data_IF_541287565818
#
_entry.id   IF_541287565818
#
_cell.length_a   1.000
_cell.length_b   1.000
_cell.length_c   1.000
_cell.angle_alpha   90.00
_cell.angle_beta   90.00
_cell.angle_gamma   90.00
#
_symmetry.space_group_name_H-M   'P 1'
#
loop_
_entity.id
_entity.type
_entity.pdbx_description
1 polymer ?
#
# COMPACT_ATOMS: atom_id res chain seq x y z
N UNK A 1 -63.89 20.94 -41.53
CA UNK A 1 -63.73 21.12 -39.83
C UNK A 1 -63.42 20.07 -39.07
N UNK A 2 -62.44 20.58 -38.15
CA UNK A 2 -61.74 19.51 -37.40
C UNK A 2 -61.88 17.70 -37.13
N UNK A 3 -60.97 16.98 -36.95
CA UNK A 3 -60.07 16.75 -35.43
C UNK A 3 -59.35 15.83 -35.75
N UNK A 4 -58.26 16.79 -35.12
CA UNK A 4 -56.46 16.24 -34.86
C UNK A 4 -56.78 15.34 -33.66
N UNK A 5 -56.31 13.92 -33.74
CA UNK A 5 -56.34 13.04 -32.53
C UNK A 5 -54.72 13.00 -32.00
N UNK A 6 -54.39 13.62 -30.89
CA UNK A 6 -53.01 13.41 -30.44
C UNK A 6 -53.04 12.40 -30.01
N UNK A 7 -52.05 11.48 -30.81
CA UNK A 7 -51.69 10.24 -29.62
C UNK A 7 -50.54 10.31 -28.86
N UNK A 8 -51.02 10.16 -27.76
CA UNK A 8 -50.21 9.96 -26.60
C UNK A 8 -48.74 9.00 -26.94
N UNK A 9 -47.41 9.64 -26.88
CA UNK A 9 -46.31 8.42 -26.54
C UNK A 9 -45.94 8.73 -25.35
N UNK A 10 -46.65 7.28 -24.49
CA UNK A 10 -46.32 6.88 -23.19
C UNK A 10 -44.92 7.23 -23.30
N UNK A 11 -44.22 7.50 -22.55
CA UNK A 11 -42.60 8.20 -22.22
C UNK A 11 -42.49 7.06 -21.22
N UNK A 12 -42.39 5.80 -21.06
CA UNK A 12 -42.10 4.87 -20.25
C UNK A 12 -41.11 5.66 -19.85
N UNK A 13 -40.39 6.52 -18.89
CA UNK A 13 -38.98 6.63 -18.15
C UNK A 13 -39.17 5.11 -17.13
N UNK A 14 -38.09 4.48 -17.76
CA UNK A 14 -37.36 3.63 -17.68
C UNK A 14 -35.88 4.24 -16.45
N UNK A 15 -37.07 4.81 -15.38
CA UNK A 15 -35.94 5.28 -13.82
C UNK A 15 -35.08 3.56 -14.12
N UNK A 16 -33.76 3.39 -14.59
CA UNK A 16 -33.08 2.37 -14.17
C UNK A 16 -32.50 2.44 -12.50
N UNK A 17 -33.15 1.83 -11.76
CA UNK A 17 -33.29 1.87 -10.31
C UNK A 17 -32.15 0.52 -10.29
N UNK A 18 -30.73 1.65 -9.88
CA UNK A 18 -29.65 1.42 -9.76
C UNK A 18 -29.36 0.68 -8.43
N UNK A 19 -30.89 -0.64 -7.95
CA UNK A 19 -30.86 -0.73 -6.91
C UNK A 19 -29.65 -2.00 -6.67
N UNK A 20 -28.40 -1.98 -6.02
CA UNK A 20 -27.67 -2.77 -5.47
C UNK A 20 -28.35 -3.92 -5.29
N UNK A 21 -27.80 -5.56 -4.32
CA UNK A 21 -28.05 -5.84 -3.79
C UNK A 21 -28.37 -5.48 -2.37
N UNK A 22 -29.00 -6.27 -1.53
CA UNK A 22 -29.40 -6.20 0.04
C UNK A 22 -29.70 -7.69 0.53
N UNK A 23 -29.41 -7.67 1.67
CA UNK A 23 -29.40 -9.05 2.47
C UNK A 23 -30.29 -8.67 3.27
N UNK A 24 -31.15 -9.80 3.44
CA UNK A 24 -31.74 -10.16 5.33
C UNK A 24 -31.44 -10.23 6.33
N UNK A 25 -30.15 -11.31 6.47
CA UNK A 25 -29.12 -11.76 7.43
C UNK A 25 -27.78 -11.93 6.42
N UNK A 26 -26.82 -11.68 7.34
CA UNK A 26 -25.39 -12.10 7.15
C UNK A 26 -24.78 -13.41 7.43
N UNK A 27 -24.68 -14.32 6.55
CA UNK A 27 -24.27 -15.56 6.58
C UNK A 27 -23.03 -15.55 6.49
N UNK A 28 -22.31 -14.68 5.85
CA UNK A 28 -20.25 -14.61 5.90
C UNK A 28 -20.10 -13.91 6.88
N UNK A 29 -18.51 -13.94 6.98
CA UNK A 29 -18.04 -13.01 7.84
C UNK A 29 -17.63 -12.03 6.77
N UNK A 30 -17.22 -12.15 5.57
CA UNK A 30 -17.42 -10.94 4.91
C UNK A 30 -18.68 -10.35 4.91
N UNK A 31 -19.30 -10.90 4.80
CA UNK A 31 -20.79 -9.90 4.57
C UNK A 31 -21.01 -9.09 6.18
N UNK A 32 -20.90 -9.97 7.52
CA UNK A 32 -20.80 -9.28 8.61
C UNK A 32 -19.97 -8.17 8.47
N UNK A 33 -18.56 -8.32 8.16
CA UNK A 33 -17.20 -7.60 8.20
C UNK A 33 -17.75 -5.80 7.23
N UNK A 34 -18.13 -6.05 6.06
CA UNK A 34 -19.42 -6.01 4.85
C UNK A 34 -19.90 -4.48 5.23
N UNK A 35 -20.88 -5.50 6.20
CA UNK A 35 -22.14 -4.41 6.87
C UNK A 35 -21.91 -3.97 7.69
N UNK A 36 -20.84 -4.24 8.91
CA UNK A 36 -20.01 -3.81 10.11
C UNK A 36 -19.30 -2.32 9.95
N UNK A 37 -19.02 -2.54 8.04
CA UNK A 37 -18.27 -1.56 8.18
C UNK A 37 -18.97 -0.02 7.58
N UNK A 38 -19.88 -0.44 6.89
CA UNK A 38 -20.94 0.13 6.24
C UNK A 38 -22.10 1.26 7.41
N UNK A 39 -22.05 0.04 8.33
CA UNK A 39 -22.74 0.74 9.82
C UNK A 39 -22.07 1.98 10.28
N UNK A 40 -20.64 1.94 10.28
CA UNK A 40 -19.80 2.37 11.05
C UNK A 40 -19.63 3.87 10.43
N UNK A 41 -19.46 3.81 8.89
CA UNK A 41 -19.79 5.23 8.36
C UNK A 41 -21.08 5.80 7.96
N UNK A 42 -22.02 4.62 8.29
CA UNK A 42 -23.41 5.32 8.62
C UNK A 42 -23.25 6.35 9.68
N UNK A 43 -22.89 5.80 10.93
CA UNK A 43 -22.71 6.68 12.08
C UNK A 43 -22.03 7.96 11.83
N UNK A 44 -20.53 8.17 10.81
CA UNK A 44 -20.22 9.55 10.95
C UNK A 44 -20.86 10.04 10.45
N UNK A 45 -21.22 9.66 9.29
CA UNK A 45 -22.76 10.52 7.84
C UNK A 45 -23.50 10.71 8.62
N UNK A 46 -24.29 10.20 10.06
CA UNK A 46 -25.21 10.79 10.85
C UNK A 46 -24.38 12.12 11.93
N UNK A 47 -23.51 11.67 12.01
CA UNK A 47 -22.76 12.99 12.87
C UNK A 47 -22.54 14.25 11.88
N UNK A 48 -22.18 14.23 10.73
CA UNK A 48 -21.86 15.07 10.23
C UNK A 48 -23.32 16.08 9.89
N UNK A 49 -24.48 15.15 9.82
CA UNK A 49 -25.55 16.17 9.44
C UNK A 49 -26.45 16.88 11.06
N UNK A 50 -25.70 16.81 11.80
CA UNK A 50 -26.23 17.65 13.26
C UNK A 50 -24.69 18.86 13.34
N UNK A 51 -24.22 19.11 12.58
CA UNK A 51 -23.02 19.51 12.48
C UNK A 51 -23.14 20.97 11.70
N UNK A 52 -24.08 20.38 10.10
CA UNK A 52 -24.51 21.22 8.89
C UNK A 52 -25.65 22.22 9.59
N UNK A 53 -25.74 22.82 10.68
CA UNK A 53 -26.94 23.43 11.19
C UNK A 53 -27.03 24.82 9.93
N UNK A 54 -27.31 24.44 8.54
CA UNK A 54 -27.86 25.91 7.70
C UNK A 54 -28.33 25.07 6.57
N UNK A 55 -28.05 23.58 5.82
CA UNK A 55 -28.68 23.47 4.54
C UNK A 55 -29.54 21.98 4.88
N UNK A 56 -30.78 22.22 4.26
CA UNK A 56 -31.64 20.93 4.19
C UNK A 56 -31.21 19.66 4.17
N UNK A 57 -31.48 18.89 5.04
CA UNK A 57 -31.34 17.06 5.62
C UNK A 57 -30.14 16.64 4.37
N UNK A 58 -29.26 15.94 4.38
CA UNK A 58 -28.41 15.13 3.47
C UNK A 58 -30.15 14.22 2.93
N UNK A 59 -29.98 14.34 1.09
CA UNK A 59 -30.94 13.74 0.50
C UNK A 59 -30.18 12.34 0.57
N UNK A 60 -30.68 11.29 1.09
CA UNK A 60 -30.11 9.77 1.49
C UNK A 60 -30.22 8.88 0.19
N UNK A 61 -31.16 9.47 -0.87
CA UNK A 61 -31.24 8.73 -1.88
C UNK A 61 -30.15 8.99 -2.67
N UNK A 62 -30.26 10.57 -3.03
CA UNK A 62 -28.73 10.79 -4.20
C UNK A 62 -27.54 10.91 -3.32
N UNK A 63 -27.19 10.09 -1.82
CA UNK A 63 -26.36 9.75 -0.94
C UNK A 63 -25.76 8.63 -1.72
N UNK A 64 -26.89 7.67 -1.61
CA UNK A 64 -26.45 6.32 -1.67
C UNK A 64 -26.38 6.07 -3.28
N UNK A 65 -26.85 6.82 -4.32
CA UNK A 65 -27.19 6.36 -5.94
C UNK A 65 -25.63 7.23 -5.71
N UNK A 66 -24.70 8.66 -4.97
CA UNK A 66 -23.31 8.72 -5.27
C UNK A 66 -22.68 7.60 -4.99
N UNK A 67 -22.95 6.76 -3.85
CA UNK A 67 -21.82 5.95 -2.99
C UNK A 67 -22.08 4.64 -4.31
N UNK A 68 -22.92 4.32 -4.63
CA UNK A 68 -23.54 3.60 -5.55
C UNK A 68 -22.84 3.72 -7.35
N UNK A 69 -22.97 4.70 -8.25
CA UNK A 69 -22.57 5.05 -8.96
C UNK A 69 -20.77 4.99 -8.79
N UNK A 70 -20.19 5.73 -8.21
CA UNK A 70 -18.79 5.96 -7.69
C UNK A 70 -17.94 4.30 -7.34
N UNK A 71 -18.78 3.54 -6.93
CA UNK A 71 -18.22 2.07 -6.34
C UNK A 71 -18.47 1.22 -7.31
N UNK A 72 -19.19 1.68 -8.85
CA UNK A 72 -19.61 0.63 -10.00
C UNK A 72 -18.12 1.42 -11.33
N UNK A 73 -18.52 2.69 -11.30
CA UNK A 73 -17.77 3.37 -12.46
C UNK A 73 -16.68 4.74 -11.87
N UNK A 74 -16.20 4.77 -10.74
CA UNK A 74 -15.36 5.64 -10.28
C UNK A 74 -16.18 7.09 -10.33
N UNK A 75 -15.04 8.09 -10.89
CA UNK A 75 -15.38 9.25 -10.61
C UNK A 75 -16.22 9.91 -11.94
N UNK A 76 -16.89 9.12 -13.15
CA UNK A 76 -17.69 9.71 -14.04
C UNK A 76 -19.15 10.46 -13.16
N UNK A 77 -19.43 10.95 -12.23
CA UNK A 77 -20.50 10.98 -11.30
C UNK A 77 -21.48 12.65 -11.94
N UNK A 78 -22.37 13.03 -11.57
CA UNK A 78 -22.69 14.30 -11.43
C UNK A 78 -22.73 14.90 -10.10
N UNK A 79 -22.54 16.28 -10.06
CA UNK A 79 -22.09 17.12 -8.66
C UNK A 79 -23.17 17.00 -8.02
N UNK A 80 -24.68 17.12 -8.34
CA UNK A 80 -25.67 16.86 -7.67
C UNK A 80 -25.73 15.62 -6.29
N UNK A 81 -24.70 14.65 -7.15
CA UNK A 81 -24.63 13.50 -5.23
C UNK A 81 -22.71 13.38 -4.83
N UNK A 82 -22.64 14.65 -4.76
CA UNK A 82 -20.71 14.28 -4.49
C UNK A 82 -20.40 13.92 -3.67
N UNK A 83 -21.48 13.96 -2.18
CA UNK A 83 -20.99 13.42 -0.56
C UNK A 83 -21.16 12.28 -0.81
N UNK A 84 -21.93 11.25 -1.34
CA UNK A 84 -22.12 10.07 -2.17
C UNK A 84 -21.02 9.73 -2.60
N UNK A 85 -20.10 10.10 -3.64
CA UNK A 85 -19.01 10.06 -4.49
C UNK A 85 -18.16 10.14 -3.12
N UNK A 86 -17.47 10.97 -2.95
CA UNK A 86 -16.64 11.11 -1.41
C UNK A 86 -16.88 9.69 -0.61
N UNK A 87 -17.51 9.46 -0.35
CA UNK A 87 -17.98 8.40 0.24
C UNK A 87 -17.70 7.11 -0.23
N UNK A 88 -17.53 6.87 -1.85
CA UNK A 88 -17.11 6.07 -2.51
C UNK A 88 -16.08 5.84 -2.33
N UNK A 89 -15.33 7.22 -2.72
CA UNK A 89 -13.77 6.97 -2.78
C UNK A 89 -13.27 6.60 -1.53
N UNK A 90 -13.50 6.68 -0.44
CA UNK A 90 -12.94 6.51 1.01
C UNK A 90 -13.48 5.01 1.33
N UNK A 91 -14.41 4.37 0.56
CA UNK A 91 -14.63 3.12 0.98
C UNK A 91 -13.61 2.45 0.16
N UNK A 92 -13.52 2.59 -1.10
CA UNK A 92 -12.55 2.09 -2.56
C UNK A 92 -11.26 2.70 -1.51
N UNK A 93 -10.24 3.24 -1.23
CA UNK A 93 -9.27 3.56 -0.96
C UNK A 93 -8.93 2.64 0.69
N UNK A 94 -10.13 2.40 1.74
CA UNK A 94 -9.54 1.68 2.42
C UNK A 94 -9.72 0.28 2.17
N UNK A 95 -10.72 -0.16 0.86
CA UNK A 95 -10.24 -1.75 0.89
C UNK A 95 -9.17 -1.96 0.24
N UNK A 96 -8.43 -1.24 -0.59
CA UNK A 96 -7.58 -1.00 -1.60
C UNK A 96 -6.29 -1.02 -0.39
N UNK A 97 -6.19 0.01 0.44
CA UNK A 97 -4.94 -0.01 1.21
C UNK A 97 -4.73 -1.18 2.10
N UNK A 98 -5.79 -1.92 2.73
CA UNK A 98 -5.68 -2.67 3.82
C UNK A 98 -6.18 -4.41 2.75
N UNK A 99 -6.49 -4.43 1.82
CA UNK A 99 -6.33 -5.52 0.61
C UNK A 99 -7.88 -5.92 1.38
N UNK A 100 -9.12 -5.71 1.51
CA UNK A 100 -9.80 -6.28 2.00
C UNK A 100 -10.86 -6.43 0.60
N UNK A 101 -10.35 -6.85 -0.58
CA UNK A 101 -11.21 -7.23 -1.59
C UNK A 101 -12.34 -8.17 -1.54
N UNK A 102 -12.22 -9.13 -0.95
CA UNK A 102 -13.65 -10.13 -0.48
C UNK A 102 -14.93 -9.62 -0.29
N UNK A 103 -14.69 -8.28 0.65
CA UNK A 103 -15.74 -7.55 1.66
C UNK A 103 -17.14 -6.79 0.33
N UNK A 104 -17.92 -7.41 0.52
CA UNK A 104 -19.14 -7.25 -0.17
C UNK A 104 -19.50 -5.36 -0.55
N UNK A 105 -19.45 -4.92 -1.73
CA UNK A 105 -19.36 -3.46 -1.95
C UNK A 105 -21.12 -2.74 -1.27
N UNK A 106 -21.93 -4.18 -1.93
CA UNK A 106 -23.00 -3.45 -2.08
C UNK A 106 -23.85 -3.65 -0.42
N UNK A 107 -23.15 -4.58 0.18
CA UNK A 107 -23.86 -4.87 1.78
C UNK A 107 -23.17 -3.92 2.72
N UNK A 108 -21.87 -2.77 1.98
CA UNK A 108 -21.31 -2.25 2.80
C UNK A 108 -22.17 -0.36 2.88
N UNK A 109 -22.81 -1.05 1.37
CA UNK A 109 -23.94 0.50 1.37
C UNK A 109 -24.97 0.28 1.66
N UNK A 110 -25.73 -1.07 1.66
CA UNK A 110 -26.50 -1.45 2.66
C UNK A 110 -26.25 -1.12 3.95
N UNK A 111 -25.32 -1.40 4.92
CA UNK A 111 -24.92 -0.83 6.30
C UNK A 111 -25.27 0.41 6.42
N UNK A 112 -24.40 1.68 5.76
CA UNK A 112 -24.82 2.54 5.60
C UNK A 112 -25.92 3.18 5.88
N UNK A 113 -27.15 2.50 4.69
CA UNK A 113 -28.26 3.15 4.63
C UNK A 113 -29.44 2.87 5.51
N UNK A 114 -29.10 1.47 6.00
CA UNK A 114 -29.71 1.46 7.48
C UNK A 114 -29.16 2.19 8.81
N UNK A 115 -27.89 2.66 8.65
CA UNK A 115 -28.27 3.41 10.02
C UNK A 115 -28.78 4.64 9.43
N UNK A 116 -28.25 5.36 7.94
CA UNK A 116 -28.79 7.04 7.99
C UNK A 116 -30.23 6.80 7.88
N UNK A 117 -30.97 5.76 7.76
CA UNK A 117 -32.45 5.67 7.36
C UNK A 117 -33.18 5.06 8.70
N UNK A 118 -32.43 4.87 9.88
CA UNK A 118 -32.92 4.75 11.11
C UNK A 118 -33.74 2.77 10.51
N UNK A 119 -33.33 2.24 10.53
CA UNK A 119 -33.36 0.82 10.11
C UNK A 119 -33.22 0.16 11.05
N UNK A 120 -33.71 -1.03 11.39
CA UNK A 120 -33.45 -2.04 12.36
C UNK A 120 -31.97 -2.43 11.86
N UNK A 121 -31.24 -2.52 12.58
CA UNK A 121 -29.71 -3.28 12.05
C UNK A 121 -29.36 -5.10 12.32
N UNK A 122 -28.80 -5.16 11.11
CA UNK A 122 -28.61 -6.37 11.39
C UNK A 122 -27.64 -7.08 12.10
N UNK A 123 -26.86 -6.26 12.58
CA UNK A 123 -26.04 -6.51 13.90
C UNK A 123 -25.82 -5.44 14.65
N UNK A 124 -25.73 -5.94 16.12
CA UNK A 124 -25.34 -4.27 16.98
C UNK A 124 -24.21 -3.86 16.75
N UNK A 125 -24.23 -2.13 17.04
CA UNK A 125 -22.31 -1.48 16.92
C UNK A 125 -21.18 -2.49 17.61
N UNK A 126 -21.40 -2.52 18.62
CA UNK A 126 -20.84 -3.78 19.82
C UNK A 126 -20.31 -4.45 18.91
N UNK A 127 -20.99 -5.58 18.42
CA UNK A 127 -20.54 -7.06 17.64
C UNK A 127 -20.22 -6.45 16.06
N UNK A 128 -20.68 -5.12 15.48
CA UNK A 128 -19.59 -4.85 14.29
C UNK A 128 -18.29 -4.49 14.62
N UNK A 129 -17.88 -3.99 15.50
CA UNK A 129 -16.56 -3.60 16.15
C UNK A 129 -15.86 -4.64 16.20
N UNK A 130 -16.31 -5.85 17.01
CA UNK A 130 -16.01 -7.03 17.15
C UNK A 130 -15.50 -7.67 16.07
N UNK A 131 -16.07 -7.85 15.17
CA UNK A 131 -16.37 -8.41 13.77
C UNK A 131 -15.22 -7.63 12.65
N UNK A 132 -15.38 -6.22 12.94
CA UNK A 132 -14.29 -5.54 12.11
C UNK A 132 -12.69 -5.59 12.54
N UNK A 133 -12.98 -6.29 14.03
CA UNK A 133 -11.06 -6.18 14.84
C UNK A 133 -10.82 -7.73 14.28
N UNK A 134 -12.10 -8.80 14.50
CA UNK A 134 -11.39 -10.12 14.23
C UNK A 134 -11.19 -10.36 12.81
N UNK A 135 -11.68 -9.81 11.52
CA UNK A 135 -11.53 -9.63 10.31
C UNK A 135 -10.34 -8.66 9.87
N UNK A 136 -9.98 -8.08 10.18
CA UNK A 136 -8.89 -7.04 10.22
C UNK A 136 -7.68 -7.61 10.40
N UNK A 137 -7.87 -8.49 12.01
CA UNK A 137 -6.42 -9.56 12.35
C UNK A 137 -6.01 -10.73 11.22
N UNK A 138 -7.56 -11.18 10.73
CA UNK A 138 -7.44 -12.72 10.13
C UNK A 138 -7.05 -11.99 8.78
N UNK A 139 -7.26 -10.98 8.11
CA UNK A 139 -7.00 -10.23 6.63
C UNK A 139 -5.15 -10.28 7.29
N UNK A 140 -5.11 -9.28 8.75
CA UNK A 140 -3.34 -9.09 8.48
C UNK A 140 -2.43 -10.55 8.05
N UNK A 141 -2.86 -11.68 9.17
CA UNK A 141 -2.20 -12.54 9.19
C UNK A 141 -2.24 -13.41 8.19
N UNK A 142 -3.48 -13.61 7.12
CA UNK A 142 -3.40 -14.17 5.74
C UNK A 142 -2.48 -13.82 4.68
N UNK A 143 -2.41 -12.14 4.68
CA UNK A 143 -1.82 -11.19 4.17
C UNK A 143 -0.08 -11.39 4.28
N UNK A 144 0.34 -11.39 5.74
CA UNK A 144 1.57 -12.02 5.91
C UNK A 144 1.96 -13.30 5.64
N UNK A 145 1.17 -13.88 5.39
CA UNK A 145 1.53 -15.35 5.14
C UNK A 145 1.62 -15.64 3.81
N UNK A 146 0.06 -15.20 3.22
CA UNK A 146 0.48 -14.92 1.39
C UNK A 146 1.63 -14.02 1.09
N UNK A 147 2.29 -13.34 1.44
CA UNK A 147 3.22 -12.31 1.04
C UNK A 147 4.85 -13.00 1.54
N UNK A 148 4.72 -13.68 2.38
CA UNK A 148 6.13 -14.29 2.54
C UNK A 148 5.74 -15.27 1.89
N UNK A 149 5.13 -16.33 1.82
CA UNK A 149 5.06 -17.50 0.60
C UNK A 149 5.53 -17.12 -0.51
N UNK A 150 5.02 -15.93 -0.98
CA UNK A 150 5.31 -15.33 -2.55
C UNK A 150 6.64 -14.61 -2.49
N UNK A 151 7.10 -13.68 -1.46
CA UNK A 151 8.24 -13.38 -1.68
C UNK A 151 9.53 -14.22 -1.66
N UNK A 152 9.24 -15.70 -0.66
CA UNK A 152 10.27 -16.54 -0.84
C UNK A 152 10.35 -17.31 -2.28
N UNK A 153 9.20 -17.36 -2.63
CA UNK A 153 9.09 -18.04 -4.11
C UNK A 153 10.35 -16.86 -5.04
N UNK A 154 9.47 -15.42 -5.24
CA UNK A 154 9.87 -15.22 -5.91
C UNK A 154 11.68 -14.72 -6.41
N UNK A 155 12.11 -14.76 -4.79
CA UNK A 155 13.33 -14.07 -4.04
C UNK A 155 14.30 -15.62 -5.02
N UNK A 156 13.86 -16.75 -5.06
CA UNK A 156 14.34 -17.88 -5.17
C UNK A 156 14.65 -18.53 -6.78
N UNK A 157 13.64 -17.39 -7.61
CA UNK A 157 13.65 -17.71 -8.91
C UNK A 157 14.46 -16.44 -9.35
N UNK A 158 14.88 -15.15 -8.72
CA UNK A 158 16.11 -14.12 -8.81
C UNK A 158 17.33 -14.36 -9.00
N UNK A 159 17.56 -15.84 -7.80
CA UNK A 159 18.80 -16.26 -7.72
C UNK A 159 19.31 -17.44 -8.81
N UNK A 160 18.05 -17.26 -9.74
CA UNK A 160 18.63 -18.15 -10.46
C UNK A 160 18.78 -17.14 -12.06
N UNK A 161 18.53 -16.05 -11.90
CA UNK A 161 19.10 -14.93 -13.24
C UNK A 161 20.44 -15.09 -13.31
N UNK A 162 20.74 -14.72 -14.76
CA UNK A 162 21.81 -14.80 -15.03
C UNK A 162 23.37 -13.56 -14.56
N UNK A 163 24.27 -14.01 -14.14
CA UNK A 163 24.54 -12.87 -13.33
C UNK A 163 24.15 -12.34 -11.93
N UNK A 164 23.07 -13.21 -11.20
CA UNK A 164 22.50 -13.01 -9.80
C UNK A 164 23.63 -13.74 -9.05
N UNK A 165 23.79 -13.02 -7.71
CA UNK A 165 25.06 -13.45 -6.78
C UNK A 165 24.29 -13.02 -5.65
N UNK A 166 24.36 -14.25 -4.58
CA UNK A 166 23.10 -14.14 -3.49
C UNK A 166 24.66 -14.21 -2.29
N UNK A 167 24.19 -12.99 -1.47
CA UNK A 167 25.21 -13.31 -0.11
C UNK A 167 24.64 -13.86 1.39
N UNK A 168 25.41 -14.10 2.14
CA UNK A 168 25.34 -14.67 3.50
C UNK A 168 23.96 -14.41 3.65
N UNK A 169 23.16 -13.04 3.84
CA UNK A 169 22.30 -12.68 4.51
C UNK A 169 20.71 -12.98 3.59
N UNK A 170 21.42 -13.60 2.43
CA UNK A 170 20.86 -13.81 1.64
C UNK A 170 20.24 -12.55 0.56
N UNK A 171 20.75 -11.26 0.79
CA UNK A 171 20.54 -10.13 -0.50
C UNK A 171 20.61 -10.89 -2.06
N UNK A 172 20.35 -10.81 -2.82
CA UNK A 172 20.66 -10.92 -4.36
C UNK A 172 20.45 -9.82 -4.79
N UNK A 173 21.65 -9.95 -6.09
CA UNK A 173 22.04 -8.83 -6.80
C UNK A 173 22.57 -9.18 -8.17
N UNK A 174 22.56 -8.11 -8.98
CA UNK A 174 23.24 -8.58 -10.27
C UNK A 174 23.62 -6.84 -10.25
N UNK A 175 24.89 -7.38 -11.10
CA UNK A 175 25.95 -5.98 -11.53
C UNK A 175 25.49 -5.59 -12.93
N UNK A 176 24.79 -4.44 -13.04
CA UNK A 176 24.42 -4.23 -14.43
C UNK A 176 25.64 -3.07 -15.06
N UNK A 177 26.52 -2.30 -14.47
CA UNK A 177 27.58 -2.02 -14.44
C UNK A 177 28.29 -1.57 -13.59
N UNK A 178 29.52 -1.96 -13.79
CA UNK A 178 30.79 -1.84 -12.63
C UNK A 178 31.32 -0.69 -12.68
N UNK A 179 31.77 0.19 -11.35
CA UNK A 179 32.30 0.96 -10.87
C UNK A 179 33.36 1.10 -10.68
N UNK A 180 34.33 2.26 -10.41
CA UNK A 180 35.69 2.25 -9.94
C UNK A 180 36.28 2.30 -8.54
N UNK A 181 37.01 2.45 -8.08
CA UNK A 181 37.62 2.99 -6.65
C UNK A 181 36.85 2.41 -5.90
N UNK A 182 37.10 3.14 -4.77
CA UNK A 182 36.45 3.04 -3.17
C UNK A 182 34.90 2.34 -2.89
N UNK A 183 34.54 1.26 -2.64
CA UNK A 183 33.34 1.23 -1.84
C UNK A 183 32.96 1.60 -0.35
N UNK A 184 32.10 2.10 -0.36
CA UNK A 184 31.34 2.62 1.10
C UNK A 184 31.60 1.69 2.19
N UNK A 185 31.62 2.30 3.15
CA UNK A 185 31.47 2.04 4.47
C UNK A 185 29.85 2.25 5.08
N UNK A 186 29.73 1.17 6.06
CA UNK A 186 28.80 1.99 6.94
C UNK A 186 28.03 3.11 7.51
N UNK A 187 29.46 3.82 8.20
CA UNK A 187 29.23 5.30 8.41
C UNK A 187 28.99 6.06 7.19
N UNK A 188 29.38 6.04 6.01
CA UNK A 188 29.63 6.86 4.60
C UNK A 188 27.77 7.18 4.23
N UNK A 189 28.34 8.05 3.35
CA UNK A 189 26.90 8.95 2.96
C UNK A 189 27.05 8.73 2.04
N UNK A 190 26.32 8.39 1.16
CA UNK A 190 26.29 7.75 -0.58
C UNK A 190 25.00 8.64 -0.97
N UNK A 191 25.32 9.08 -2.27
CA UNK A 191 24.54 10.23 -3.26
C UNK A 191 24.16 8.47 -4.55
N UNK A 192 22.87 8.54 -4.68
CA UNK A 192 22.18 7.42 -5.43
C UNK A 192 20.67 8.33 -6.06
N UNK A 193 21.09 7.42 -7.25
CA UNK A 193 19.90 7.45 -8.01
C UNK A 193 19.08 6.43 -7.87
N UNK A 194 17.89 5.76 -7.66
CA UNK A 194 17.24 4.66 -7.87
C UNK A 194 15.68 5.00 -8.25
N UNK A 195 15.54 3.70 -8.24
CA UNK A 195 13.78 3.36 -8.54
C UNK A 195 13.32 2.39 -7.58
N UNK A 196 12.69 2.16 -6.55
CA UNK A 196 12.34 0.94 -6.19
C UNK A 196 10.93 0.50 -6.60
N UNK A 197 10.40 -1.01 -6.47
CA UNK A 197 9.63 -1.68 -7.05
C UNK A 197 9.17 -3.19 -5.99
N UNK A 198 7.69 -2.96 -5.92
CA UNK A 198 7.17 -4.33 -5.35
C UNK A 198 7.40 -5.47 -6.27
N UNK A 199 8.51 -6.29 -5.50
CA UNK A 199 8.93 -7.55 -6.73
C UNK A 199 7.95 -8.93 -7.23
N UNK A 200 6.62 -8.45 -6.31
CA UNK A 200 5.91 -9.27 -7.25
C UNK A 200 4.58 -8.78 -7.77
N UNK A 201 4.41 -7.52 -7.86
CA UNK A 201 3.80 -6.40 -8.98
C UNK A 201 4.29 -5.92 -10.32
N UNK A 202 5.81 -5.50 -9.85
CA UNK A 202 6.69 -4.33 -10.50
C UNK A 202 6.26 -3.03 -9.95
N UNK A 203 5.09 -3.06 -9.18
CA UNK A 203 4.75 -1.67 -9.04
C UNK A 203 6.04 -0.55 -7.77
N UNK A 204 6.04 0.76 -8.71
CA UNK A 204 7.03 1.29 -8.18
C UNK A 204 6.78 1.87 -7.05
N UNK A 205 6.93 1.76 -6.05
CA UNK A 205 6.64 2.45 -4.74
C UNK A 205 7.76 3.84 -4.43
N UNK A 206 8.56 4.00 -4.94
CA UNK A 206 9.51 5.17 -5.28
C UNK A 206 10.74 5.59 -5.87
N UNK A 207 11.44 6.19 -6.61
CA UNK A 207 12.38 6.71 -7.64
C UNK A 207 12.82 8.24 -7.04
N UNK A 208 13.94 8.40 -7.50
CA UNK A 208 14.44 9.56 -7.69
C UNK A 208 13.98 10.60 -9.04
N UNK A 209 13.81 9.89 -10.00
CA UNK A 209 13.08 10.14 -11.18
C UNK A 209 11.20 10.96 -11.05
N UNK A 210 11.09 10.85 -9.67
CA UNK A 210 9.52 11.13 -9.14
C UNK A 210 9.63 12.59 -8.68
N UNK A 211 10.86 12.97 -8.08
CA UNK A 211 11.42 14.47 -7.84
C UNK A 211 12.23 15.48 -8.33
N UNK A 212 11.76 16.54 -9.49
CA UNK A 212 12.24 17.33 -10.40
C UNK A 212 13.69 17.80 -9.57
N UNK A 213 13.77 17.89 -8.00
CA UNK A 213 14.82 18.31 -7.31
C UNK A 213 15.96 17.23 -6.86
N UNK A 214 15.66 16.07 -7.10
CA UNK A 214 16.28 14.55 -6.97
C UNK A 214 16.46 14.36 -8.09
N UNK A 215 17.11 14.97 -9.04
CA UNK A 215 17.83 14.95 -10.36
C UNK A 215 19.14 14.40 -10.69
N UNK A 216 19.74 15.25 -9.82
CA UNK A 216 21.10 14.93 -9.63
C UNK A 216 21.86 13.74 -8.57
N UNK A 217 20.62 12.52 -8.41
CA UNK A 217 20.54 11.88 -6.98
C UNK A 217 20.29 12.36 -5.70
N UNK A 218 20.06 11.45 -4.49
CA UNK A 218 19.80 11.66 -3.41
C UNK A 218 20.91 11.08 -2.86
N UNK A 219 21.23 11.87 -1.36
CA UNK A 219 21.73 11.40 -0.24
C UNK A 219 21.59 10.75 0.94
N UNK A 220 21.98 9.40 1.30
CA UNK A 220 21.48 8.60 2.27
C UNK A 220 22.83 8.27 3.45
N UNK A 221 22.35 8.06 4.84
CA UNK A 221 23.88 7.82 5.46
C UNK A 221 23.23 6.50 5.54
N UNK A 222 24.69 5.60 5.38
CA UNK A 222 24.43 4.08 5.34
C UNK A 222 23.66 2.95 6.19
N UNK A 223 23.96 3.65 7.37
CA UNK A 223 23.57 3.20 8.31
C UNK A 223 21.72 3.76 8.94
N UNK A 224 21.31 4.84 8.26
CA UNK A 224 20.12 4.83 8.47
C UNK A 224 18.76 4.22 7.06
N UNK A 225 19.10 3.39 6.25
CA UNK A 225 18.69 3.08 5.12
C UNK A 225 18.31 1.23 5.74
N UNK A 226 17.47 0.85 5.07
CA UNK A 226 16.88 -0.74 5.04
C UNK A 226 18.21 -1.48 5.26
N UNK A 227 18.50 -2.68 5.81
CA UNK A 227 19.69 -3.82 5.58
C UNK A 227 19.72 -3.85 4.21
N UNK A 228 19.01 -4.43 3.37
CA UNK A 228 19.54 -4.98 2.48
C UNK A 228 20.24 -4.11 1.40
N UNK A 229 20.06 -2.34 1.20
CA UNK A 229 20.46 -1.02 0.97
C UNK A 229 22.40 -1.03 1.85
N UNK A 230 22.03 -1.12 3.20
CA UNK A 230 23.15 -0.86 3.90
C UNK A 230 24.55 -1.79 3.77
N UNK A 231 23.68 -3.29 3.15
CA UNK A 231 24.78 -4.15 2.95
C UNK A 231 25.32 -4.01 1.24
N UNK A 232 24.30 -4.04 0.66
CA UNK A 232 24.26 -3.83 -1.00
C UNK A 232 24.87 -2.85 -1.69
N UNK A 233 24.66 -1.17 -1.12
CA UNK A 233 25.99 -0.29 -1.20
C UNK A 233 27.11 -0.26 -0.71
N UNK A 234 27.64 -1.46 0.11
CA UNK A 234 28.90 -1.59 0.62
C UNK A 234 29.75 -2.79 -0.65
N UNK A 235 28.89 -3.48 -0.98
CA UNK A 235 29.28 -4.34 -2.20
C UNK A 235 29.92 -3.22 -4.13
N UNK A 236 28.71 -2.33 -4.07
CA UNK A 236 29.54 -1.10 -4.66
C UNK A 236 30.53 0.06 -5.06
N UNK A 237 31.21 0.59 -6.05
CA UNK A 237 31.95 1.10 -6.06
C UNK A 237 31.21 1.98 -6.96
N UNK A 238 31.91 3.69 -6.65
CA UNK A 238 31.29 4.96 -7.33
C UNK A 238 31.51 4.35 -8.73
N UNK A 239 30.39 4.97 -9.48
CA UNK A 239 29.68 5.04 -10.76
C UNK A 239 29.45 3.80 -11.32
N UNK A 240 28.96 2.91 -10.52
CA UNK A 240 28.51 1.30 -10.28
C UNK A 240 26.82 1.41 -10.48
N UNK A 241 26.18 0.25 -11.23
CA UNK A 241 24.83 0.19 -11.38
C UNK A 241 24.51 -0.93 -11.20
N UNK A 242 23.65 -1.18 -9.60
CA UNK A 242 23.23 -3.05 -9.72
C UNK A 242 21.90 -3.09 -9.39
N UNK A 243 21.00 -4.08 -9.70
CA UNK A 243 20.02 -4.58 -9.61
C UNK A 243 19.96 -5.15 -8.62
N UNK A 244 19.10 -4.56 -7.23
CA UNK A 244 18.91 -5.36 -5.65
C UNK A 244 17.67 -6.10 -5.73
N UNK A 245 17.28 -7.75 -4.99
CA UNK A 245 16.43 -8.27 -4.96
C UNK A 245 16.45 -8.18 -3.54
N UNK A 246 15.45 -7.79 -2.97
CA UNK A 246 15.69 -7.39 -1.20
C UNK A 246 14.55 -8.72 -0.83
N UNK A 247 15.30 -9.58 0.22
CA UNK A 247 13.95 -10.85 0.84
C UNK A 247 13.35 -9.59 1.85
N UNK A 248 12.05 -9.81 2.08
CA UNK A 248 11.32 -8.89 3.41
C UNK A 248 12.06 -8.53 4.62
N UNK A 249 13.08 -9.78 5.14
CA UNK A 249 13.46 -9.63 6.76
C UNK A 249 14.92 -8.76 5.81
N UNK A 250 15.01 -8.36 4.76
CA UNK A 250 16.30 -7.34 4.81
C UNK A 250 15.55 -5.87 4.40
N UNK A 251 14.08 -5.98 4.04
CA UNK A 251 13.21 -4.83 4.16
C UNK A 251 12.42 -4.22 4.80
N UNK A 252 11.27 -4.12 4.78
CA UNK A 252 9.98 -3.14 5.81
C UNK A 252 10.07 -4.94 6.61
N UNK A 253 10.35 -6.05 6.50
CA UNK A 253 9.77 -7.71 7.43
C UNK A 253 8.22 -7.35 7.66
N UNK A 254 8.32 -8.16 8.91
CA UNK A 254 6.48 -8.67 8.43
C UNK A 254 5.28 -7.46 8.97
N UNK A 255 5.90 -6.22 9.34
CA UNK A 255 5.05 -5.04 9.25
C UNK A 255 5.02 -4.15 7.97
N UNK A 256 5.51 -4.14 7.12
CA UNK A 256 5.79 -3.50 5.95
C UNK A 256 5.96 -1.89 6.34
N UNK A 257 5.78 -1.29 5.01
CA UNK A 257 6.46 0.19 5.68
C UNK A 257 5.24 0.90 6.04
N UNK A 258 5.25 1.70 7.39
CA UNK A 258 4.32 2.28 7.69
C UNK A 258 3.71 3.43 7.06
N UNK A 259 2.10 3.27 6.51
CA UNK A 259 1.85 4.30 6.03
C UNK A 259 2.31 4.43 4.30
N UNK A 260 2.91 3.38 4.26
CA UNK A 260 3.35 2.89 2.54
C UNK A 260 2.74 1.96 2.15
N UNK A 261 3.32 2.30 0.73
CA UNK A 261 2.64 1.06 -0.53
C UNK A 261 3.43 -0.23 -0.14
N UNK A 262 4.71 -0.34 1.03
CA UNK A 262 5.03 -1.92 0.81
C UNK A 262 4.33 -2.62 2.04
N UNK A 263 2.97 -3.37 1.77
CA UNK A 263 2.77 -4.52 2.85
C UNK A 263 3.61 -5.32 3.65
N UNK A 264 3.02 -6.30 4.35
CA UNK A 264 3.85 -7.20 5.40
C UNK A 264 4.53 -7.98 4.40
N UNK A 265 5.84 -8.34 5.02
CA UNK A 265 6.91 -9.37 4.01
C UNK A 265 7.07 -9.67 2.65
N UNK A 266 6.38 -7.96 2.16
CA UNK A 266 7.10 -8.04 0.58
C UNK A 266 8.47 -8.17 0.29
N UNK A 267 8.81 -9.16 -0.87
CA UNK A 267 10.33 -8.86 -1.27
C UNK A 267 10.35 -7.16 -2.13
N UNK A 268 11.48 -6.72 -2.42
CA UNK A 268 11.90 -5.32 -3.12
C UNK A 268 12.40 -5.75 -3.90
N UNK A 269 12.43 -4.83 -4.95
CA UNK A 269 13.40 -4.67 -6.46
C UNK A 269 13.46 -3.30 -6.66
N UNK A 270 15.36 -3.15 -6.17
CA UNK A 270 15.76 -1.99 -6.80
C UNK A 270 16.92 -2.04 -7.54
N UNK A 271 16.88 -0.83 -8.26
CA UNK A 271 17.77 -0.16 -10.08
C UNK A 271 18.52 0.76 -9.02
N UNK A 272 20.10 0.47 -8.88
CA UNK A 272 20.44 1.81 -8.05
C UNK A 272 22.11 2.04 -8.82
N UNK A 273 21.80 3.38 -8.78
CA UNK A 273 23.37 3.68 -9.74
C UNK A 273 23.90 4.80 -8.35
N UNK A 274 24.86 4.06 -8.00
CA UNK A 274 25.65 5.22 -7.11
C UNK A 274 26.40 5.98 -7.48
N UNK A 275 26.20 7.17 -7.51
CA UNK A 275 26.99 8.42 -8.19
C UNK A 275 28.27 9.39 -7.04
N UNK A 276 27.70 8.83 -6.09
CA UNK A 276 29.25 9.37 -4.93
C UNK A 276 28.70 8.61 -3.81
N UNK A 277 30.27 9.12 -2.86
CA UNK A 277 30.59 8.42 -1.89
C UNK A 277 31.41 9.50 -0.98
N UNK A 278 30.74 10.16 0.19
CA UNK A 278 31.05 11.27 1.00
C UNK A 278 31.65 10.03 2.42
N UNK A 279 32.84 10.56 2.95
CA UNK A 279 33.69 9.94 3.80
C UNK A 279 32.11 10.68 4.93
N UNK A 280 31.32 10.10 6.06
CA UNK A 280 30.47 9.91 6.88
C UNK A 280 30.97 10.44 8.60
N UNK A 281 30.74 11.76 9.04
CA UNK A 281 30.90 11.80 10.36
C UNK A 281 30.21 10.85 10.96
N UNK A 282 29.54 10.40 11.98
CA UNK A 282 29.40 9.67 12.77
C UNK A 282 28.05 10.24 13.00
N UNK A 283 26.67 10.03 12.48
CA UNK A 283 25.15 10.72 12.46
C UNK A 283 24.86 10.82 14.06
N UNK A 284 24.69 11.77 14.86
CA UNK A 284 24.23 12.06 15.86
C UNK A 284 23.11 10.80 16.15
N UNK A 285 23.36 10.28 17.40
CA UNK A 285 22.64 9.10 17.97
C UNK A 285 21.16 10.04 18.49
N UNK A 286 19.78 9.53 17.30
CA UNK A 286 18.90 10.05 17.69
C UNK A 286 17.95 10.17 16.51
N UNK A 287 18.06 10.57 15.54
CA UNK A 287 17.84 11.36 13.96
C UNK A 287 16.89 10.05 13.17
N UNK A 288 15.81 9.40 13.13
CA UNK A 288 15.39 8.50 12.32
C UNK A 288 15.50 9.19 11.05
N UNK A 289 16.28 7.88 10.55
CA UNK A 289 16.32 8.54 8.72
C UNK A 289 15.19 8.42 7.76
N UNK A 290 15.40 9.10 6.67
CA UNK A 290 14.58 9.01 5.85
C UNK A 290 13.87 7.87 5.18
N UNK A 291 13.50 6.92 5.61
CA UNK A 291 12.69 5.79 4.85
C UNK A 291 12.55 4.33 5.73
N UNK A 292 13.06 4.74 6.63
CA UNK A 292 12.98 3.26 7.34
C UNK A 292 13.03 3.26 9.37
N UNK A 293 12.59 2.84 10.40
CA UNK A 293 13.45 2.36 11.29
C UNK A 293 14.92 1.87 11.08
N UNK A 294 15.91 3.02 11.34
CA UNK A 294 16.96 2.60 11.18
C UNK A 294 17.62 1.54 11.97
N UNK A 295 18.90 0.52 11.58
CA UNK A 295 19.08 -0.51 12.21
C UNK A 295 19.53 -0.22 13.70
N UNK A 296 19.52 -1.34 14.57
CA UNK A 296 20.12 -0.68 15.66
C UNK A 296 21.47 -1.49 15.90
N UNK A 297 22.31 -0.91 16.73
CA UNK A 297 24.01 -1.03 16.83
C UNK A 297 24.20 -2.23 16.84
N UNK A 298 23.33 -3.12 17.15
CA UNK A 298 23.42 -4.77 17.56
C UNK A 298 23.16 -5.20 15.85
N UNK A 299 22.43 -5.08 15.13
CA UNK A 299 22.04 -5.31 13.70
C UNK A 299 23.24 -4.68 12.68
N UNK A 300 23.55 -3.20 13.42
CA UNK A 300 24.58 -2.79 12.54
C UNK A 300 26.09 -3.86 12.45
N UNK A 301 26.49 -4.14 13.86
CA UNK A 301 27.69 -5.26 14.23
C UNK A 301 27.39 -6.34 13.60
N UNK A 302 26.18 -7.37 13.62
CA UNK A 302 25.46 -8.39 13.27
C UNK A 302 25.95 -8.42 11.53
N UNK A 303 25.89 -7.11 10.93
CA UNK A 303 25.40 -6.76 9.34
C UNK A 303 27.21 -7.00 8.89
N UNK A 304 28.37 -6.02 9.77
CA UNK A 304 29.32 -5.98 9.62
C UNK A 304 29.89 -7.42 9.54
N UNK A 305 29.79 -8.13 10.70
CA UNK A 305 30.44 -9.44 10.95
C UNK A 305 30.17 -10.38 9.19
N UNK A 306 29.21 -10.11 9.03
CA UNK A 306 28.62 -11.21 7.80
C UNK A 306 29.36 -10.74 6.31
N UNK A 307 29.44 -9.65 6.15
CA UNK A 307 30.38 -9.13 4.97
C UNK A 307 31.45 -8.97 5.35
N UNK A 308 32.03 -8.79 6.39
CA UNK A 308 33.75 -9.62 6.77
C UNK A 308 33.50 -10.91 6.35
N UNK A 309 32.74 -11.86 7.15
CA UNK A 309 32.60 -13.36 6.55
C UNK A 309 32.64 -13.24 5.25
N UNK A 310 32.09 -12.77 4.50
CA UNK A 310 31.76 -13.05 2.98
C UNK A 310 32.79 -12.38 2.32
N UNK A 311 33.48 -11.32 2.50
CA UNK A 311 34.95 -11.06 1.61
C UNK A 311 36.10 -12.04 1.87
N UNK A 312 36.29 -12.51 2.90
CA UNK A 312 36.96 -13.59 3.25
C UNK A 312 36.97 -14.87 2.65
N UNK A 313 35.81 -15.38 2.32
CA UNK A 313 35.46 -16.33 1.06
C UNK A 313 35.92 -15.90 -0.12
N UNK A 314 36.00 -14.85 -0.79
CA UNK A 314 36.02 -14.25 -2.17
C UNK A 314 37.42 -14.20 -2.06
N UNK A 315 37.63 -13.92 -1.01
CA UNK A 315 39.77 -13.74 -1.18
C UNK A 315 40.37 -14.95 -1.14
N UNK A 316 39.71 -16.34 -0.75
CA UNK A 316 40.11 -17.82 -0.41
C UNK A 316 39.85 -18.86 -1.89
N UNK A 317 39.94 -17.75 -2.96
CA UNK A 317 39.36 -19.10 -4.09
C UNK A 317 40.05 -18.29 -5.14
#
# INVERSE_FOLDING_TARGET
MKKVLLGIFVVASLASCNKGKSVDKLESDDQKASYAFGTGLGEQIKGLGGRLVETDSINYDQLEKGIRDYLKSGKDGRESYAIGQQVGQQIETVINQQQLDQMDKDIIVQGIMDVVRHKKLLITQEAGMGILDTYAKNNQQKLVKKNSDESTKLIDEKKKVSGAKTTASGLVYVVEKEGTGVKPNINSIVKVKYTGKLLATGKVFDSTDKNPEAKGGVEFPLNQVIPGWSEGLQLMTKGAKYKFYIPANLGYGEMGAPGGQIGPNQALEFEVELIDIKEGQPAPAGQPGAGGQGMSEEQIKALQEQIQAQAAQQQGK
#
